data_IF_277869505176
#
_entry.id   IF_277869505176
#
_cell.length_a   1.000
_cell.length_b   1.000
_cell.length_c   1.000
_cell.angle_alpha   90.00
_cell.angle_beta   90.00
_cell.angle_gamma   90.00
#
_symmetry.space_group_name_H-M   'P 1'
#
loop_
_entity.id
_entity.type
_entity.pdbx_description
1 polymer ?
#
# COMPACT_ATOMS: atom_id res chain seq x y z
N UNK A 1 -50.24 6.08 54.32
CA UNK A 1 -49.08 5.99 54.12
C UNK A 1 -48.97 7.26 53.52
N UNK A 2 -47.41 7.62 53.47
CA UNK A 2 -47.44 9.30 53.48
C UNK A 2 -47.49 9.48 51.71
N UNK A 3 -47.24 10.42 51.07
CA UNK A 3 -47.00 10.99 49.70
C UNK A 3 -45.62 10.42 49.20
N UNK A 4 -44.64 10.39 50.20
CA UNK A 4 -43.33 10.23 49.90
C UNK A 4 -42.67 8.91 49.60
N UNK A 5 -43.49 7.76 50.22
CA UNK A 5 -43.60 6.79 50.34
C UNK A 5 -43.82 5.86 49.33
N UNK A 6 -44.95 6.59 48.73
CA UNK A 6 -45.41 6.29 47.20
C UNK A 6 -44.69 6.45 45.99
N UNK A 7 -43.96 7.54 46.20
CA UNK A 7 -43.17 8.09 45.21
C UNK A 7 -41.64 7.46 44.92
N UNK A 8 -41.09 7.13 46.59
CA UNK A 8 -39.85 6.05 46.57
C UNK A 8 -40.75 4.55 46.18
N UNK A 9 -41.62 4.27 46.33
CA UNK A 9 -42.26 2.84 45.87
C UNK A 9 -42.29 2.78 44.46
N UNK A 10 -42.92 3.78 43.56
CA UNK A 10 -42.91 4.35 42.09
C UNK A 10 -41.49 4.07 41.43
N UNK A 11 -40.75 5.43 42.00
CA UNK A 11 -39.24 4.94 41.78
C UNK A 11 -38.63 3.32 41.70
N UNK A 12 -38.58 2.85 42.86
CA UNK A 12 -37.68 1.89 42.82
C UNK A 12 -38.69 0.55 41.89
N UNK A 13 -39.84 0.54 41.76
CA UNK A 13 -40.46 -0.18 40.29
C UNK A 13 -39.94 0.17 39.01
N UNK A 14 -39.86 1.46 38.94
CA UNK A 14 -39.73 2.21 37.65
C UNK A 14 -38.28 1.62 37.31
N UNK A 15 -37.15 1.98 38.15
CA UNK A 15 -35.39 1.67 38.06
C UNK A 15 -35.90 0.17 37.92
N UNK A 16 -36.58 -0.64 38.69
CA UNK A 16 -36.49 -2.22 38.47
C UNK A 16 -37.12 -2.79 37.62
N UNK A 17 -37.83 -2.09 36.71
CA UNK A 17 -38.71 -2.48 35.32
C UNK A 17 -37.82 -2.21 34.45
N UNK A 18 -36.89 -0.59 34.27
CA UNK A 18 -36.24 -0.48 33.44
C UNK A 18 -34.33 -1.62 33.57
N UNK A 19 -34.59 -2.13 34.52
CA UNK A 19 -33.46 -3.25 34.89
C UNK A 19 -33.53 -4.29 34.23
N UNK A 20 -34.97 -4.89 34.62
CA UNK A 20 -35.28 -5.98 34.34
C UNK A 20 -35.32 -6.02 32.65
N UNK A 21 -36.37 -4.58 31.87
CA UNK A 21 -36.08 -4.55 30.80
C UNK A 21 -34.82 -4.77 30.02
N UNK A 22 -33.99 -3.87 30.59
CA UNK A 22 -32.32 -4.41 30.19
C UNK A 22 -31.39 -5.51 30.01
N UNK A 23 -31.52 -6.16 30.62
CA UNK A 23 -31.54 -7.59 30.95
C UNK A 23 -32.48 -8.77 30.03
N UNK A 24 -33.66 -8.26 30.12
CA UNK A 24 -34.70 -9.31 28.73
C UNK A 24 -34.40 -9.09 27.76
N UNK A 25 -34.30 -7.79 26.89
CA UNK A 25 -33.88 -7.56 25.87
C UNK A 25 -32.32 -7.40 25.11
N UNK A 26 -31.47 -7.61 26.06
CA UNK A 26 -30.09 -7.85 26.04
C UNK A 26 -30.21 -8.84 25.06
N UNK A 27 -30.60 -9.16 23.79
CA UNK A 27 -30.24 -9.91 22.51
C UNK A 27 -28.65 -10.77 23.01
N UNK A 28 -29.17 -12.00 23.39
CA UNK A 28 -27.61 -12.24 23.73
C UNK A 28 -27.00 -12.70 22.26
N UNK A 29 -26.44 -12.19 21.85
CA UNK A 29 -25.25 -12.73 21.18
C UNK A 29 -24.40 -14.13 21.66
N UNK A 30 -25.12 -14.83 20.94
CA UNK A 30 -24.54 -16.54 21.25
C UNK A 30 -23.25 -15.97 19.74
N UNK A 31 -22.08 -15.47 21.08
CA UNK A 31 -21.02 -15.69 20.17
C UNK A 31 -20.41 -17.21 20.06
N UNK A 32 -20.92 -18.04 19.34
CA UNK A 32 -20.09 -18.74 18.81
C UNK A 32 -18.78 -18.82 18.80
N UNK A 33 -18.06 -18.81 20.00
CA UNK A 33 -16.92 -19.05 20.14
C UNK A 33 -16.06 -20.67 19.77
N UNK A 34 -16.91 -21.22 18.61
CA UNK A 34 -15.82 -21.93 18.07
C UNK A 34 -14.08 -21.65 18.48
N UNK A 35 -13.06 -22.22 18.76
CA UNK A 35 -11.76 -21.83 19.18
C UNK A 35 -11.49 -21.38 18.11
N UNK A 36 -11.21 -20.01 18.14
CA UNK A 36 -10.02 -19.54 16.79
C UNK A 36 -8.89 -19.90 17.10
N UNK A 37 -8.21 -20.70 16.42
CA UNK A 37 -6.92 -21.09 16.17
C UNK A 37 -6.87 -20.27 15.28
N UNK A 38 -6.32 -18.76 15.41
CA UNK A 38 -5.82 -18.17 14.36
C UNK A 38 -4.83 -19.56 13.15
N UNK A 39 -5.41 -19.64 11.95
CA UNK A 39 -4.81 -20.41 11.56
C UNK A 39 -3.33 -19.40 10.88
N UNK A 40 -2.66 -20.04 11.01
CA UNK A 40 -1.29 -19.00 10.96
C UNK A 40 -1.40 -18.56 9.59
N UNK A 41 -0.76 -17.61 9.18
CA UNK A 41 -0.94 -16.81 7.84
C UNK A 41 0.59 -17.42 7.44
N UNK A 42 -0.01 -17.67 5.89
CA UNK A 42 1.81 -17.40 5.16
C UNK A 42 2.06 -19.11 4.47
N UNK A 43 2.65 -19.02 4.08
CA UNK A 43 3.91 -17.97 3.54
C UNK A 43 3.81 -17.17 3.08
N UNK A 44 4.26 -15.84 3.48
CA UNK A 44 4.55 -14.41 2.45
C UNK A 44 5.46 -14.55 1.64
N UNK A 45 5.43 -13.88 0.79
CA UNK A 45 6.16 -13.54 -0.64
C UNK A 45 7.39 -13.80 -0.43
N UNK A 46 8.17 -13.53 0.58
CA UNK A 46 9.92 -14.00 0.91
C UNK A 46 9.89 -15.34 2.01
N UNK A 47 8.78 -15.60 2.23
CA UNK A 47 8.66 -17.34 2.70
C UNK A 47 8.45 -17.30 4.39
N UNK A 48 8.12 -16.10 5.33
CA UNK A 48 7.83 -16.18 5.94
C UNK A 48 6.07 -17.14 6.55
N UNK A 49 6.43 -18.11 7.54
CA UNK A 49 5.18 -19.03 7.82
C UNK A 49 5.12 -18.39 9.23
N UNK A 50 3.98 -18.36 10.35
CA UNK A 50 3.74 -19.07 11.28
C UNK A 50 3.36 -20.83 12.21
N UNK A 51 3.84 -20.51 12.74
CA UNK A 51 4.10 -22.21 13.65
C UNK A 51 3.16 -21.74 15.49
N UNK A 52 2.87 -22.89 15.83
CA UNK A 52 2.83 -22.67 17.41
C UNK A 52 4.05 -22.55 18.08
N UNK A 53 4.05 -21.35 19.03
CA UNK A 53 5.42 -21.48 20.05
C UNK A 53 5.36 -22.19 21.28
N UNK A 54 4.09 -22.84 21.40
CA UNK A 54 4.31 -23.39 22.91
C UNK A 54 5.28 -24.14 23.02
N UNK A 55 6.11 -24.57 22.56
CA UNK A 55 7.53 -25.65 22.71
C UNK A 55 8.80 -23.99 23.40
N UNK A 56 8.55 -22.78 23.04
CA UNK A 56 9.64 -21.97 23.39
C UNK A 56 8.90 -21.62 25.04
N UNK A 57 9.60 -21.63 25.99
CA UNK A 57 9.68 -20.73 27.37
C UNK A 57 9.32 -19.40 27.21
N UNK A 58 8.58 -18.60 28.43
CA UNK A 58 9.05 -17.44 28.22
C UNK A 58 10.37 -16.97 29.40
N UNK A 59 10.88 -16.19 29.30
CA UNK A 59 12.49 -15.64 29.74
C UNK A 59 11.78 -14.39 29.99
N UNK A 60 11.92 -14.10 31.83
CA UNK A 60 11.62 -12.50 32.08
C UNK A 60 13.62 -12.04 32.21
N UNK A 61 13.46 -10.99 31.09
CA UNK A 61 13.80 -10.32 31.41
C UNK A 61 13.76 -8.72 32.44
N UNK A 62 15.26 -8.04 32.82
CA UNK A 62 15.49 -7.41 34.25
C UNK A 62 16.05 -6.16 33.46
N UNK A 63 16.64 -6.10 32.09
CA UNK A 63 17.55 -4.69 31.79
C UNK A 63 16.78 -3.92 31.27
N UNK A 64 16.21 -2.87 32.04
CA UNK A 64 15.02 -2.00 31.59
C UNK A 64 15.80 -0.86 30.40
N UNK A 65 15.18 -0.84 30.05
CA UNK A 65 15.43 -0.01 28.85
C UNK A 65 15.49 1.74 28.85
N UNK A 66 14.27 2.16 30.05
CA UNK A 66 14.75 3.50 30.54
C UNK A 66 13.23 4.28 29.72
N UNK A 67 12.25 3.61 28.81
CA UNK A 67 11.44 4.38 28.15
C UNK A 67 10.42 4.06 29.28
N UNK A 68 10.39 5.43 29.93
CA UNK A 68 8.89 5.85 30.66
C UNK A 68 8.32 6.62 30.07
N UNK A 69 6.98 6.84 29.03
CA UNK A 69 6.80 7.57 28.04
C UNK A 69 5.61 7.19 27.25
N UNK A 70 4.36 7.55 27.44
CA UNK A 70 3.45 7.21 26.34
C UNK A 70 3.93 7.95 25.20
N UNK A 71 3.82 7.17 23.97
CA UNK A 71 3.96 7.49 22.76
C UNK A 71 5.62 7.66 22.47
N UNK A 72 6.33 6.53 22.90
CA UNK A 72 7.62 6.80 23.50
C UNK A 72 8.38 5.41 22.05
N UNK A 73 10.06 5.97 21.82
CA UNK A 73 10.55 4.80 21.11
C UNK A 73 12.09 4.67 22.13
N UNK A 74 12.89 3.75 22.28
CA UNK A 74 14.05 3.80 22.85
C UNK A 74 14.98 2.89 21.94
N UNK A 75 16.27 3.53 21.31
CA UNK A 75 16.67 2.49 20.50
C UNK A 75 17.77 1.85 21.88
N UNK A 76 17.93 0.29 20.81
CA UNK A 76 18.26 -0.87 21.67
C UNK A 76 18.98 -1.65 20.81
N UNK A 77 20.36 -2.09 21.13
CA UNK A 77 21.49 -2.41 20.20
C UNK A 77 21.13 -4.26 20.03
N UNK A 78 21.11 -4.63 19.29
CA UNK A 78 21.18 -6.54 19.16
C UNK A 78 22.33 -6.86 19.29
N UNK A 79 22.39 -7.62 20.48
CA UNK A 79 23.67 -8.54 20.74
C UNK A 79 24.57 -9.00 19.95
N UNK A 80 23.74 -9.60 18.63
CA UNK A 80 23.98 -10.35 17.31
C UNK A 80 23.33 -9.72 15.96
N UNK A 81 23.86 -9.50 15.05
CA UNK A 81 23.54 -9.46 14.14
C UNK A 81 22.33 -10.15 13.71
N UNK A 82 21.68 -9.71 13.39
CA UNK A 82 19.80 -10.26 13.06
C UNK A 82 19.57 -10.23 11.77
N UNK A 83 19.27 -11.55 11.40
CA UNK A 83 18.82 -11.44 9.59
C UNK A 83 17.22 -11.19 9.31
N UNK A 84 16.20 -10.39 9.13
CA UNK A 84 14.94 -10.08 9.07
C UNK A 84 14.49 -9.53 7.66
N UNK A 85 13.65 -10.32 6.96
CA UNK A 85 14.04 -10.11 5.21
C UNK A 85 14.91 -10.05 4.48
N UNK A 86 15.66 -10.92 4.74
CA UNK A 86 17.11 -10.31 4.20
C UNK A 86 18.28 -9.88 4.31
N UNK A 87 17.62 -8.81 4.85
CA UNK A 87 18.32 -7.39 5.71
C UNK A 87 19.17 -7.63 7.23
N UNK A 88 20.31 -7.87 7.20
CA UNK A 88 20.97 -7.77 8.16
C UNK A 88 20.86 -6.36 9.76
N UNK A 89 20.46 -6.70 10.62
CA UNK A 89 20.46 -5.29 11.58
C UNK A 89 21.33 -5.66 12.76
N UNK A 90 21.65 -4.28 13.26
CA UNK A 90 22.44 -4.84 14.85
C UNK A 90 21.94 -3.59 15.45
N UNK A 91 20.62 -2.84 15.15
CA UNK A 91 19.93 -2.15 16.32
C UNK A 91 18.28 -1.98 15.67
N UNK A 92 17.79 -1.64 17.01
CA UNK A 92 16.28 -1.89 16.46
C UNK A 92 15.40 -0.34 17.59
N UNK A 93 14.40 -0.21 16.97
CA UNK A 93 13.84 1.39 17.99
C UNK A 93 12.32 -0.07 17.91
N UNK A 94 12.47 0.26 19.80
CA UNK A 94 11.56 -0.31 20.55
C UNK A 94 10.99 0.49 21.11
N UNK A 95 9.31 0.55 20.82
CA UNK A 95 8.10 1.26 20.87
C UNK A 95 7.39 1.12 22.41
N UNK A 96 6.97 1.92 23.14
CA UNK A 96 6.04 1.73 24.13
C UNK A 96 4.51 0.65 23.63
N UNK A 97 4.49 1.28 22.16
CA UNK A 97 3.19 0.46 21.77
C UNK A 97 3.31 -0.54 21.35
N UNK A 98 4.42 -1.05 21.39
CA UNK A 98 4.14 -2.77 21.13
C UNK A 98 5.41 -3.11 20.05
N UNK A 99 5.70 -2.39 19.04
CA UNK A 99 6.20 -2.74 18.07
C UNK A 99 7.96 -2.57 18.06
N UNK A 100 8.29 -3.54 17.31
CA UNK A 100 10.18 -3.76 16.92
C UNK A 100 10.46 -2.78 15.99
N UNK A 101 11.38 -1.58 15.73
CA UNK A 101 11.26 -1.51 14.12
C UNK A 101 12.80 -1.62 13.87
N UNK A 102 13.16 -2.80 13.03
CA UNK A 102 14.52 -2.84 12.95
C UNK A 102 14.99 -1.36 12.02
N UNK A 103 16.55 -1.30 12.52
CA UNK A 103 17.51 -0.62 12.15
C UNK A 103 16.81 0.95 13.31
N UNK A 104 16.42 1.95 12.29
CA UNK A 104 16.30 3.33 12.63
C UNK A 104 14.94 3.97 12.60
N UNK A 105 14.24 3.19 12.01
CA UNK A 105 12.60 3.82 11.73
C UNK A 105 12.36 3.49 13.41
N UNK A 106 11.82 4.76 13.88
CA UNK A 106 11.26 5.11 15.49
C UNK A 106 10.15 5.92 15.45
N UNK A 107 9.22 5.64 15.05
CA UNK A 107 7.77 6.00 15.22
C UNK A 107 6.73 5.49 16.51
N UNK A 108 6.91 6.18 16.96
CA UNK A 108 6.14 5.86 17.84
C UNK A 108 4.06 5.60 18.08
N UNK A 109 3.99 4.78 16.33
CA UNK A 109 2.40 5.23 16.24
C UNK A 109 1.73 4.21 17.34
N UNK A 110 0.84 5.17 17.72
CA UNK A 110 -0.18 4.28 18.93
C UNK A 110 -1.56 3.57 18.03
N UNK A 111 -1.89 4.51 16.83
CA UNK A 111 -2.64 3.98 15.66
C UNK A 111 -2.12 2.71 15.15
N UNK A 112 -3.13 1.70 15.40
CA UNK A 112 -2.96 0.47 15.08
C UNK A 112 -3.32 0.08 13.77
N UNK A 113 -2.64 -0.42 12.67
CA UNK A 113 -3.32 -0.59 11.51
C UNK A 113 -3.11 -1.92 10.66
N UNK A 114 -3.88 -2.27 10.32
CA UNK A 114 -4.25 -3.77 9.45
C UNK A 114 -3.36 -3.69 8.47
N UNK A 115 -2.63 -4.39 8.51
CA UNK A 115 -1.37 -4.89 7.32
C UNK A 115 -1.90 -5.88 6.05
N UNK A 116 -3.40 -5.85 5.51
CA UNK A 116 -4.00 -6.30 4.88
C UNK A 116 -3.69 -5.76 3.26
N UNK A 117 -3.50 -4.50 3.41
CA UNK A 117 -3.45 -3.65 2.03
C UNK A 117 -1.77 -3.48 1.89
N UNK A 118 -1.04 -4.11 2.76
CA UNK A 118 0.71 -3.94 2.38
C UNK A 118 0.90 -3.27 3.55
N UNK A 119 2.81 -2.86 3.84
CA UNK A 119 2.83 -3.06 4.86
C UNK A 119 2.99 -1.17 5.71
N UNK A 120 3.64 -0.91 6.38
CA UNK A 120 3.09 1.03 6.71
C UNK A 120 4.40 1.44 6.44
N UNK A 121 4.92 2.02 5.31
CA UNK A 121 5.82 2.20 4.91
C UNK A 121 6.71 3.64 6.01
N UNK A 122 6.23 4.24 6.56
CA UNK A 122 7.08 4.77 7.89
C UNK A 122 7.29 3.78 9.06
N UNK A 123 6.98 2.86 9.03
CA UNK A 123 7.15 1.85 10.11
C UNK A 123 8.59 1.11 9.69
N UNK A 124 8.62 1.02 8.65
CA UNK A 124 9.87 0.14 8.18
C UNK A 124 9.80 -1.12 7.94
N UNK A 125 10.82 -1.89 8.57
CA UNK A 125 10.60 -3.37 9.02
C UNK A 125 9.89 -3.25 10.40
N UNK A 126 9.19 -4.09 10.71
CA UNK A 126 8.56 -4.24 11.72
C UNK A 126 8.50 -5.64 12.52
N UNK A 127 8.72 -5.68 13.56
CA UNK A 127 7.62 -6.95 14.48
C UNK A 127 6.91 -6.30 15.23
N UNK A 128 5.55 -7.06 15.82
CA UNK A 128 4.96 -6.18 15.90
C UNK A 128 4.04 -7.59 16.80
N UNK A 129 4.44 -7.75 17.82
CA UNK A 129 3.60 -8.60 18.77
C UNK A 129 2.74 -8.26 19.48
N UNK A 130 2.19 -7.14 19.86
CA UNK A 130 0.86 -6.63 20.38
C UNK A 130 1.05 -5.06 19.91
N UNK A 131 0.72 -4.31 18.65
CA UNK A 131 0.58 -2.92 18.25
C UNK A 131 -0.38 -2.61 18.50
N UNK A 132 -0.43 -1.12 19.78
CA UNK A 132 -1.98 -1.19 20.01
C UNK A 132 -1.15 0.70 20.90
N UNK A 133 -2.26 1.62 21.57
CA UNK A 133 -1.63 2.31 22.20
C UNK A 133 -1.78 1.77 23.81
N UNK A 134 -0.38 1.77 24.07
CA UNK A 134 0.50 1.48 25.09
C UNK A 134 0.88 2.32 25.75
N UNK A 135 0.54 2.59 27.51
CA UNK A 135 1.49 3.63 27.85
C UNK A 135 2.28 3.00 29.43
N UNK A 136 3.82 3.16 29.01
CA UNK A 136 5.18 2.98 30.19
C UNK A 136 5.05 3.64 31.04
N UNK A 137 4.15 5.69 31.17
CA UNK A 137 4.75 6.78 31.74
C UNK A 137 4.01 6.29 32.99
N UNK A 138 3.27 5.25 33.55
CA UNK A 138 2.88 5.36 34.94
C UNK A 138 3.32 4.18 35.05
N UNK A 139 3.49 3.07 34.66
CA UNK A 139 3.17 1.88 34.96
C UNK A 139 3.89 0.58 34.35
N UNK A 140 4.42 -0.34 34.19
CA UNK A 140 4.88 -1.68 33.76
C UNK A 140 6.49 -0.69 33.00
N UNK A 141 7.34 -2.06 32.58
CA UNK A 141 8.42 -1.92 31.78
C UNK A 141 8.67 -2.10 30.80
N UNK A 142 9.80 -1.74 29.34
CA UNK A 142 9.77 -2.22 28.44
C UNK A 142 11.53 -2.53 28.54
N UNK A 143 11.87 -4.00 29.03
CA UNK A 143 12.99 -4.96 29.58
C UNK A 143 13.34 -5.37 28.36
N UNK A 144 15.24 -5.34 28.65
CA UNK A 144 15.37 -6.51 27.55
C UNK A 144 16.61 -7.70 28.28
N UNK A 145 16.63 -8.54 27.91
CA UNK A 145 17.90 -9.36 28.27
C UNK A 145 18.47 -10.66 27.01
N UNK A 146 19.44 -10.74 27.07
CA UNK A 146 20.55 -11.83 26.66
C UNK A 146 21.01 -13.32 27.53
N UNK A 147 19.92 -14.19 26.94
CA UNK A 147 20.33 -15.66 27.63
C UNK A 147 20.89 -16.69 26.47
N UNK A 148 21.84 -17.24 26.81
CA UNK A 148 22.57 -18.48 26.67
C UNK A 148 24.17 -17.64 26.14
N UNK A 149 25.26 -18.49 25.54
CA UNK A 149 26.34 -17.81 24.70
C UNK A 149 25.92 -18.28 23.53
N UNK A 150 27.58 -17.01 22.56
CA UNK A 150 27.28 -17.00 21.17
C UNK A 150 27.51 -18.86 20.94
N UNK A 151 27.34 -19.10 19.59
CA UNK A 151 26.71 -18.57 18.55
C UNK A 151 25.23 -18.55 18.94
N UNK A 152 24.29 -18.97 19.96
CA UNK A 152 23.25 -19.47 20.14
C UNK A 152 22.52 -18.85 21.22
N UNK A 153 22.78 -17.89 21.01
CA UNK A 153 22.17 -16.46 22.39
C UNK A 153 21.00 -16.21 21.92
N UNK A 154 20.15 -16.11 22.61
CA UNK A 154 18.54 -15.51 22.55
C UNK A 154 18.18 -13.86 23.05
N UNK A 155 18.02 -13.48 22.44
CA UNK A 155 17.57 -11.88 22.67
C UNK A 155 16.23 -11.60 23.35
N UNK A 156 15.72 -11.50 24.04
CA UNK A 156 14.83 -10.94 25.00
C UNK A 156 14.16 -9.83 24.50
N UNK A 157 12.95 -9.49 24.11
CA UNK A 157 12.21 -7.89 24.79
C UNK A 157 11.08 -7.87 24.98
N UNK A 158 10.68 -7.66 26.48
CA UNK A 158 9.70 -7.64 27.23
C UNK A 158 9.26 -6.51 27.17
N UNK A 159 7.45 -6.72 26.89
CA UNK A 159 6.49 -5.85 28.17
C UNK A 159 6.16 -6.38 28.90
N UNK A 160 6.42 -6.12 30.52
CA UNK A 160 6.06 -6.50 31.01
C UNK A 160 5.32 -5.34 32.09
N UNK A 161 3.75 -5.84 32.72
CA UNK A 161 2.59 -4.73 33.22
C UNK A 161 2.55 -3.90 32.47
N UNK A 162 2.49 -3.34 31.38
CA UNK A 162 2.13 -2.28 30.58
C UNK A 162 0.62 -2.29 30.38
N UNK A 163 -0.20 -1.30 30.73
CA UNK A 163 -1.10 -0.88 30.50
C UNK A 163 -1.89 -0.64 29.47
N UNK A 164 -2.55 -0.62 28.78
CA UNK A 164 -3.18 0.46 27.69
C UNK A 164 -3.52 1.53 28.37
N UNK A 165 -3.32 2.91 26.99
CA UNK A 165 -3.20 4.37 27.19
C UNK A 165 -4.94 4.63 27.94
N UNK A 166 -4.87 5.23 28.80
CA UNK A 166 -6.03 5.92 29.73
C UNK A 166 -6.98 4.55 30.43
N UNK A 167 -6.85 3.53 30.37
CA UNK A 167 -6.80 2.64 31.13
C UNK A 167 -6.52 2.52 32.56
N UNK A 168 -7.00 1.09 33.09
CA UNK A 168 -6.81 0.78 34.51
C UNK A 168 -5.50 0.14 34.82
N UNK A 169 -4.27 1.14 35.43
CA UNK A 169 -3.30 0.74 35.52
C UNK A 169 -2.74 -0.87 36.22
N UNK A 170 -4.23 -1.21 36.65
CA UNK A 170 -3.92 -2.74 37.02
C UNK A 170 -4.27 -3.64 36.33
N UNK A 171 -4.81 -3.35 35.23
CA UNK A 171 -4.93 -4.28 34.40
C UNK A 171 -3.98 -4.07 33.07
N UNK A 172 -3.15 -4.81 33.04
CA UNK A 172 -2.22 -5.19 32.22
C UNK A 172 -1.62 -6.48 31.67
N UNK A 173 -0.88 -5.97 30.64
CA UNK A 173 -0.14 -6.53 29.01
C UNK A 173 1.16 -7.50 29.64
N UNK A 174 1.15 -8.59 29.68
CA UNK A 174 2.64 -8.85 29.49
C UNK A 174 3.15 -10.18 28.46
N UNK A 175 3.70 -9.41 27.48
CA UNK A 175 4.63 -10.40 26.15
C UNK A 175 5.65 -9.89 26.25
N UNK A 176 6.49 -10.85 25.12
CA UNK A 176 7.66 -10.36 24.95
C UNK A 176 8.17 -11.16 23.34
N UNK A 177 9.09 -10.75 22.63
CA UNK A 177 9.58 -11.31 21.08
C UNK A 177 11.19 -11.93 21.71
N UNK A 178 10.87 -13.17 21.19
CA UNK A 178 12.63 -13.40 21.30
C UNK A 178 12.96 -13.91 19.75
N UNK A 179 14.40 -13.07 19.71
CA UNK A 179 15.04 -13.52 18.82
C UNK A 179 16.54 -13.90 19.00
N UNK A 180 16.46 -14.75 17.96
CA UNK A 180 17.28 -16.20 18.33
C UNK A 180 18.64 -16.41 17.19
N UNK A 181 19.96 -16.06 17.85
CA UNK A 181 21.49 -16.11 17.05
C UNK A 181 21.68 -16.94 16.04
N UNK A 182 21.19 -17.79 15.98
CA UNK A 182 21.56 -19.09 15.37
C UNK A 182 21.05 -19.16 13.96
N UNK A 183 19.43 -18.81 14.04
CA UNK A 183 18.63 -19.33 13.13
C UNK A 183 17.80 -18.07 12.61
N UNK A 184 17.84 -17.18 13.42
CA UNK A 184 16.97 -16.05 13.48
C UNK A 184 15.36 -16.11 13.05
N UNK A 185 15.21 -16.88 13.75
CA UNK A 185 13.42 -17.59 14.31
C UNK A 185 13.48 -16.35 15.28
N UNK A 186 11.94 -15.77 15.19
CA UNK A 186 11.25 -14.63 15.93
C UNK A 186 10.28 -15.78 16.75
N UNK A 187 10.03 -15.39 17.62
CA UNK A 187 8.88 -15.52 18.83
C UNK A 187 8.22 -15.00 19.42
N UNK A 188 7.12 -14.50 19.38
CA UNK A 188 6.18 -14.16 20.25
C UNK A 188 5.85 -15.12 21.60
N UNK A 189 5.67 -14.71 22.71
CA UNK A 189 5.10 -15.32 23.81
C UNK A 189 4.10 -13.98 24.57
N UNK A 190 3.48 -14.89 25.24
CA UNK A 190 1.87 -13.97 25.81
C UNK A 190 2.00 -14.71 27.44
N UNK A 191 1.95 -13.79 28.20
CA UNK A 191 1.98 -14.72 29.61
C UNK A 191 0.87 -13.98 30.01
N UNK A 192 0.31 -12.64 30.00
CA UNK A 192 -1.04 -12.15 30.02
C UNK A 192 -1.07 -11.49 28.94
N UNK A 193 -2.72 -11.29 28.17
CA UNK A 193 -3.03 -10.73 27.24
C UNK A 193 -4.44 -10.95 27.72
N UNK A 194 -4.81 -10.92 28.56
CA UNK A 194 -6.43 -11.08 29.14
C UNK A 194 -6.38 -9.93 29.78
N UNK A 195 -6.88 -8.68 29.29
CA UNK A 195 -7.40 -6.97 29.75
C UNK A 195 -9.31 -7.05 29.31
N UNK A 196 -9.19 -6.50 30.26
CA UNK A 196 -10.55 -5.87 30.25
C UNK A 196 -10.97 -5.15 28.86
N UNK A 197 -10.27 -4.23 28.47
CA UNK A 197 -10.51 -3.74 26.99
C UNK A 197 -9.59 -4.32 25.68
N UNK A 198 -9.87 -4.31 24.96
CA UNK A 198 -9.10 -4.93 23.51
C UNK A 198 -8.36 -6.16 23.96
N UNK A 199 -9.02 -7.11 24.50
CA UNK A 199 -8.74 -8.82 25.06
C UNK A 199 -7.93 -9.48 24.05
N UNK A 200 -6.94 -9.79 24.14
CA UNK A 200 -6.26 -10.85 23.41
C UNK A 200 -6.02 -10.44 21.79
N UNK A 201 -5.77 -9.22 21.64
CA UNK A 201 -5.24 -8.67 20.33
C UNK A 201 -6.79 -8.04 19.87
N UNK A 202 -8.06 -8.03 20.42
CA UNK A 202 -9.11 -7.26 20.02
C UNK A 202 -9.02 -6.10 19.76
N UNK A 203 -7.91 -5.11 19.74
CA UNK A 203 -7.68 -4.15 19.16
C UNK A 203 -6.41 -4.05 18.90
N UNK A 204 -5.48 -4.84 19.12
CA UNK A 204 -4.30 -4.89 18.21
C UNK A 204 -4.18 -4.97 17.20
N UNK A 205 -2.75 -4.44 16.41
CA UNK A 205 -2.14 -5.68 15.32
C UNK A 205 -1.25 -6.57 15.57
N UNK A 206 -0.96 -7.56 15.02
CA UNK A 206 0.04 -8.88 15.62
C UNK A 206 0.64 -9.09 14.61
N UNK A 207 1.78 -9.40 13.86
CA UNK A 207 2.10 -9.81 12.80
C UNK A 207 3.85 -9.26 12.49
N UNK A 208 4.10 -9.69 11.41
CA UNK A 208 5.59 -9.00 10.43
C UNK A 208 5.31 -8.08 9.55
N UNK A 209 6.26 -6.87 9.35
CA UNK A 209 6.08 -6.41 7.88
C UNK A 209 7.18 -6.05 7.37
N UNK A 210 7.78 -6.04 5.83
CA UNK A 210 9.06 -5.06 5.60
C UNK A 210 8.37 -3.95 4.59
N UNK A 211 8.67 -3.37 5.26
CA UNK A 211 8.20 -1.90 4.12
C UNK A 211 9.13 -2.29 2.72
N UNK A 212 10.80 -1.93 3.25
CA UNK A 212 11.55 -2.20 2.44
C UNK A 212 11.16 -3.05 0.80
N UNK A 213 10.15 -4.01 1.42
CA UNK A 213 9.84 -5.31 0.51
C UNK A 213 9.26 -4.89 -0.01
N UNK A 214 7.80 -4.19 0.40
CA UNK A 214 6.42 -4.40 0.24
C UNK A 214 5.80 -5.67 0.93
N UNK A 215 6.52 -5.66 2.02
CA UNK A 215 5.93 -7.13 2.62
C UNK A 215 5.19 -7.44 3.88
N UNK A 216 4.20 -8.01 4.29
CA UNK A 216 3.32 -7.97 5.61
C UNK A 216 3.46 -9.84 5.36
N UNK A 217 3.52 -10.04 6.95
CA UNK A 217 2.70 -11.14 7.45
C UNK A 217 1.68 -11.42 8.32
N UNK A 218 0.53 -10.85 8.63
CA UNK A 218 -0.14 -10.39 9.45
C UNK A 218 -1.51 -11.49 10.25
N UNK A 219 -1.03 -11.84 11.40
CA UNK A 219 -1.34 -13.24 12.55
C UNK A 219 -3.06 -12.40 12.75
N UNK A 220 -3.01 -11.23 12.98
CA UNK A 220 -4.47 -10.67 13.55
C UNK A 220 -4.62 -9.20 13.37
N UNK A 221 -5.21 -8.31 13.48
CA UNK A 221 -5.80 -7.33 13.22
C UNK A 221 -7.52 -6.89 13.94
N UNK A 222 -7.36 -6.34 15.42
CA UNK A 222 -8.77 -5.53 15.71
C UNK A 222 -9.38 -6.97 15.98
N UNK A 223 -8.64 -8.18 16.84
CA UNK A 223 -9.33 -9.43 16.49
C UNK A 223 -8.39 -10.34 17.35
N UNK A 224 -9.55 -11.18 18.74
CA UNK A 224 -8.60 -11.62 20.05
C UNK A 224 -8.35 -12.77 19.61
N UNK A 225 -7.07 -13.03 18.65
CA UNK A 225 -6.64 -13.86 18.21
C UNK A 225 -5.56 -14.63 19.17
N UNK A 226 -5.06 -14.09 20.01
CA UNK A 226 -4.36 -14.70 21.32
C UNK A 226 -5.05 -14.88 22.61
N UNK A 227 -3.99 -15.45 23.17
CA UNK A 227 -4.21 -16.21 24.30
C UNK A 227 -3.00 -16.45 25.30
N UNK A 228 -3.61 -16.60 26.59
CA UNK A 228 -2.74 -16.48 28.27
C UNK A 228 -1.51 -17.93 27.79
N UNK A 229 -0.34 -18.03 28.13
CA UNK A 229 0.80 -18.97 28.43
C UNK A 229 0.69 -19.78 26.81
N UNK A 230 0.63 -18.90 25.63
CA UNK A 230 0.47 -19.36 24.51
C UNK A 230 1.75 -19.08 23.54
N UNK A 231 2.71 -18.80 22.96
CA UNK A 231 3.30 -18.78 21.79
C UNK A 231 3.36 -18.57 20.32
N UNK A 232 4.02 -18.01 19.54
CA UNK A 232 3.76 -18.08 18.18
C UNK A 232 5.00 -17.86 17.53
N UNK A 233 5.92 -18.92 16.64
CA UNK A 233 6.82 -19.01 15.93
C UNK A 233 7.02 -18.25 14.89
N UNK A 234 7.99 -17.57 14.09
CA UNK A 234 7.97 -17.47 12.98
C UNK A 234 9.58 -17.82 12.58
N UNK A 235 9.67 -19.00 11.81
CA UNK A 235 11.09 -19.32 11.66
C UNK A 235 11.53 -18.97 10.27
N UNK A 236 12.69 -18.18 10.92
CA UNK A 236 13.51 -18.02 9.33
C UNK A 236 13.31 -19.14 8.01
N UNK A 237 12.90 -17.81 7.16
CA UNK A 237 12.61 -19.32 6.24
C UNK A 237 13.80 -20.27 4.86
N UNK A 238 13.37 -21.09 5.21
CA UNK A 238 14.97 -22.10 4.85
C UNK A 238 15.36 -21.73 3.29
N UNK A 239 14.10 -21.59 2.35
CA UNK A 239 14.45 -21.33 1.31
C UNK A 239 13.98 -19.57 0.68
N UNK A 240 14.27 -18.32 1.63
CA UNK A 240 13.88 -17.62 1.37
C UNK A 240 13.87 -17.23 -0.26
N UNK A 241 13.10 -16.43 -0.86
CA UNK A 241 12.82 -15.78 -1.45
C UNK A 241 13.45 -14.21 -1.60
N UNK A 242 14.95 -14.57 -1.91
CA UNK A 242 15.92 -12.90 -1.85
C UNK A 242 16.02 -12.24 -2.80
N UNK A 243 15.08 -12.83 -3.99
CA UNK A 243 14.61 -11.54 -5.21
C UNK A 243 13.12 -10.67 -4.61
N UNK A 244 12.64 -10.92 -3.62
CA UNK A 244 11.58 -10.19 -3.15
C UNK A 244 12.33 -8.67 -3.09
N UNK A 245 11.66 -7.66 -3.68
CA UNK A 245 11.84 -6.31 -3.53
C UNK A 245 13.57 -6.32 -3.64
N UNK A 246 13.89 -7.21 -4.39
CA UNK A 246 15.28 -6.55 -5.45
C UNK A 246 15.27 -6.40 -7.13
N UNK A 247 14.24 -6.85 -7.50
CA UNK A 247 14.24 -5.63 -9.21
C UNK A 247 14.73 -4.34 -9.00
N UNK A 248 14.83 -3.91 -7.54
CA UNK A 248 15.65 -2.34 -7.56
C UNK A 248 16.30 -2.42 -6.49
N UNK A 249 17.48 -1.55 -6.26
CA UNK A 249 18.35 -0.99 -5.03
C UNK A 249 19.52 -0.48 -5.25
N UNK A 250 20.22 0.73 -5.20
CA UNK A 250 21.07 1.77 -5.02
C UNK A 250 20.30 2.93 -4.71
N UNK A 251 20.68 3.07 -3.11
CA UNK A 251 19.92 5.18 -3.17
C UNK A 251 20.54 5.92 -3.15
N UNK A 252 20.20 7.42 -3.64
CA UNK A 252 20.63 8.52 -2.25
C UNK A 252 18.99 8.80 -2.13
N UNK A 253 19.48 9.99 -0.76
CA UNK A 253 18.25 10.12 0.02
C UNK A 253 18.08 11.63 -0.90
N UNK A 254 16.86 11.97 -0.54
CA UNK A 254 15.64 13.32 -0.63
C UNK A 254 14.35 13.82 0.52
N UNK A 255 14.55 14.38 0.56
CA UNK A 255 13.63 14.80 2.32
C UNK A 255 12.11 14.97 1.34
N UNK A 256 11.06 14.23 2.49
CA UNK A 256 9.24 14.74 2.40
C UNK A 256 9.39 15.91 2.68
N UNK A 257 8.75 16.78 1.16
CA UNK A 257 7.65 18.00 1.13
C UNK A 257 7.33 17.28 -0.59
N UNK A 258 5.88 17.24 -0.95
CA UNK A 258 4.90 17.91 -1.70
C UNK A 258 4.02 16.85 -2.05
N UNK A 259 2.73 17.36 -1.15
CA UNK A 259 1.19 16.85 -1.13
C UNK A 259 0.62 17.91 -2.15
N UNK A 260 0.38 17.72 -3.03
CA UNK A 260 -0.93 18.14 -3.72
C UNK A 260 -0.83 19.11 -4.75
N UNK A 261 -0.03 19.04 -5.94
CA UNK A 261 -0.12 20.09 -6.84
C UNK A 261 0.27 19.52 -8.46
N UNK A 262 -1.17 18.97 -9.40
CA UNK A 262 -0.74 18.91 -10.34
C UNK A 262 -0.06 17.58 -10.95
N UNK A 263 -0.40 16.37 -11.22
CA UNK A 263 0.00 15.23 -11.50
C UNK A 263 1.04 14.87 -12.82
N UNK A 264 1.18 15.84 -13.45
CA UNK A 264 2.23 16.56 -14.56
C UNK A 264 2.91 17.28 -14.28
N UNK A 265 2.78 17.97 -13.63
CA UNK A 265 3.99 18.92 -12.35
C UNK A 265 4.89 18.23 -11.73
N UNK A 266 4.03 17.32 -10.95
CA UNK A 266 4.81 16.04 -10.40
C UNK A 266 6.03 15.80 -11.44
N UNK A 267 5.06 15.22 -12.15
CA UNK A 267 6.08 14.42 -13.37
C UNK A 267 7.54 15.14 -14.04
N UNK A 268 7.31 16.25 -13.92
CA UNK A 268 7.62 17.84 -14.72
C UNK A 268 9.28 17.93 -13.51
N UNK A 269 9.09 17.88 -12.41
CA UNK A 269 9.58 18.24 -10.93
C UNK A 269 10.69 16.91 -11.13
N UNK A 270 9.96 15.70 -11.05
CA UNK A 270 10.71 14.40 -10.85
C UNK A 270 11.71 14.28 -12.43
N UNK A 271 11.15 14.61 -13.85
CA UNK A 271 12.20 14.99 -14.80
C UNK A 271 13.34 15.53 -14.86
N UNK A 272 12.89 16.94 -14.30
CA UNK A 272 14.02 18.21 -13.90
C UNK A 272 15.14 17.69 -13.04
N UNK A 273 15.39 16.18 -12.14
CA UNK A 273 15.87 16.31 -11.26
C UNK A 273 16.72 15.58 -12.08
N UNK A 274 16.91 14.92 -13.11
CA UNK A 274 17.89 14.26 -14.08
C UNK A 274 17.64 12.62 -13.43
N UNK A 275 16.92 12.22 -12.65
CA UNK A 275 16.59 10.50 -12.65
C UNK A 275 15.85 9.96 -13.42
N UNK A 276 16.65 9.05 -14.37
CA UNK A 276 16.18 8.09 -15.44
C UNK A 276 15.10 7.13 -14.68
N UNK A 277 14.58 7.07 -13.83
CA UNK A 277 13.42 6.13 -13.01
C UNK A 277 12.61 6.38 -12.59
N UNK A 278 12.42 8.23 -12.42
CA UNK A 278 11.37 9.01 -11.82
C UNK A 278 9.47 8.54 -12.54
N UNK A 279 9.83 8.15 -13.62
CA UNK A 279 8.69 7.51 -14.35
C UNK A 279 8.25 6.38 -13.96
N UNK A 280 9.06 5.50 -13.41
CA UNK A 280 8.84 4.45 -13.01
C UNK A 280 8.75 4.39 -11.49
N UNK A 281 9.08 4.75 -10.85
CA UNK A 281 8.99 5.78 -9.13
C UNK A 281 7.65 6.50 -9.28
N UNK A 282 6.84 7.22 -10.05
CA UNK A 282 5.34 7.82 -10.15
C UNK A 282 4.31 7.33 -10.43
N UNK A 283 4.89 5.60 -10.99
CA UNK A 283 3.84 4.47 -11.55
C UNK A 283 3.64 3.95 -10.34
N UNK A 284 4.48 3.83 -9.64
CA UNK A 284 4.18 2.85 -8.52
C UNK A 284 3.67 3.75 -7.37
N UNK A 285 3.35 5.11 -7.05
CA UNK A 285 2.73 5.77 -6.26
C UNK A 285 1.40 5.83 -6.71
N UNK A 286 0.96 6.23 -7.81
CA UNK A 286 -0.63 6.23 -8.61
C UNK A 286 -0.81 4.68 -8.47
N UNK A 287 0.25 3.83 -8.50
CA UNK A 287 -0.61 2.20 -8.46
C UNK A 287 -1.09 1.97 -7.03
N UNK A 288 -0.62 2.57 -5.87
CA UNK A 288 -0.62 2.67 -4.40
C UNK A 288 -1.63 3.87 -4.04
N UNK A 289 -1.97 4.69 -4.47
CA UNK A 289 -3.13 5.57 -4.96
C UNK A 289 -4.74 4.96 -4.41
N UNK A 290 -5.91 5.43 -3.73
CA UNK A 290 -6.95 5.05 -4.19
C UNK A 290 -7.92 6.51 -4.11
N UNK A 291 -8.88 5.92 -5.61
CA UNK A 291 -8.64 4.67 -6.34
C UNK A 291 -7.33 4.42 -7.24
N UNK A 292 -6.68 3.48 -7.20
CA UNK A 292 -5.55 3.01 -8.02
C UNK A 292 -5.49 3.38 -9.62
N UNK A 293 -4.32 4.16 -9.43
CA UNK A 293 -4.46 4.61 -10.87
C UNK A 293 -2.75 4.34 -11.77
N UNK A 294 -2.98 3.28 -12.90
CA UNK A 294 -2.12 2.79 -13.39
C UNK A 294 -1.54 3.76 -14.18
N UNK A 295 -0.21 3.66 -14.34
CA UNK A 295 0.49 4.75 -15.42
C UNK A 295 1.68 4.07 -16.61
N UNK A 296 1.32 4.42 -17.70
CA UNK A 296 2.41 3.76 -18.77
C UNK A 296 2.67 5.58 -19.29
N UNK A 297 3.68 4.95 -20.20
CA UNK A 297 4.98 6.30 -20.47
C UNK A 297 5.72 6.06 -22.14
N UNK A 298 5.38 6.82 -23.19
CA UNK A 298 5.96 6.20 -24.08
C UNK A 298 6.61 7.78 -24.75
N UNK A 299 8.47 6.87 -25.37
CA UNK A 299 9.31 8.21 -25.54
C UNK A 299 8.82 8.16 -27.23
N UNK A 300 8.58 9.37 -27.75
CA UNK A 300 7.89 9.84 -28.94
C UNK A 300 8.07 11.24 -29.37
N UNK A 301 8.93 11.36 -30.52
CA UNK A 301 9.07 12.66 -31.04
C UNK A 301 7.87 13.18 -32.10
N UNK A 302 6.98 13.25 -31.10
CA UNK A 302 5.60 14.08 -31.53
C UNK A 302 5.64 15.52 -32.24
N UNK A 303 7.22 16.70 -31.55
CA UNK A 303 7.48 17.92 -31.91
C UNK A 303 8.45 17.92 -33.24
N UNK A 304 8.35 16.78 -33.66
CA UNK A 304 9.49 16.66 -34.92
C UNK A 304 10.89 17.56 -34.34
N UNK A 305 11.12 17.41 -33.45
CA UNK A 305 12.34 18.31 -33.30
C UNK A 305 13.83 17.67 -32.99
N UNK A 306 13.51 16.21 -32.86
CA UNK A 306 14.90 15.49 -33.04
C UNK A 306 15.03 14.46 -31.55
N UNK A 307 14.05 14.71 -30.75
CA UNK A 307 14.27 14.47 -29.09
C UNK A 307 13.10 13.67 -28.65
N UNK A 308 12.95 12.73 -28.15
CA UNK A 308 11.62 11.54 -27.78
C UNK A 308 10.93 12.54 -27.03
N UNK A 309 10.04 13.15 -27.10
CA UNK A 309 8.85 14.19 -26.10
C UNK A 309 8.17 12.51 -25.53
N UNK A 310 7.74 12.95 -24.00
CA UNK A 310 7.18 11.78 -23.49
C UNK A 310 5.49 11.92 -23.49
N UNK A 311 5.04 10.83 -23.83
CA UNK A 311 3.63 10.70 -24.05
C UNK A 311 2.80 9.92 -22.61
N UNK A 312 2.74 10.10 -21.87
CA UNK A 312 2.09 9.69 -20.63
C UNK A 312 -0.04 9.83 -20.54
N UNK A 313 0.34 8.19 -20.04
CA UNK A 313 -1.31 7.80 -20.39
C UNK A 313 -1.23 7.21 -18.68
N UNK A 314 -2.33 7.71 -17.92
CA UNK A 314 -2.73 7.39 -16.75
C UNK A 314 -4.09 6.62 -17.18
N UNK A 315 -4.60 5.43 -16.81
CA UNK A 315 -5.58 4.90 -16.33
C UNK A 315 -6.62 4.59 -15.21
N UNK A 316 -7.60 5.66 -15.21
CA UNK A 316 -8.43 5.49 -14.29
C UNK A 316 -9.46 3.67 -14.28
N UNK A 317 -9.59 2.71 -12.64
CA UNK A 317 -9.82 1.99 -13.09
C UNK A 317 -11.76 1.87 -13.34
N UNK A 318 -12.23 0.37 -13.81
CA UNK A 318 -12.96 0.53 -14.28
C UNK A 318 -14.41 0.94 -14.00
N UNK A 319 -14.13 1.59 -12.29
CA UNK A 319 -15.23 2.05 -11.60
C UNK A 319 -15.18 3.37 -11.71
N UNK A 320 -13.93 4.20 -11.88
CA UNK A 320 -13.51 5.48 -11.99
C UNK A 320 -13.18 5.77 -13.22
N UNK A 321 -13.73 5.36 -14.48
CA UNK A 321 -13.26 5.29 -15.84
C UNK A 321 -12.49 7.19 -16.12
N UNK A 322 -13.44 8.10 -15.14
CA UNK A 322 -12.96 9.69 -15.59
C UNK A 322 -12.04 10.29 -15.58
N UNK A 323 -10.90 9.37 -14.29
CA UNK A 323 -9.54 9.31 -14.34
C UNK A 323 -8.39 9.08 -15.06
N UNK A 324 -9.13 7.92 -16.22
CA UNK A 324 -8.05 8.55 -17.25
C UNK A 324 -7.88 9.49 -17.88
N UNK A 325 -6.76 10.06 -18.29
CA UNK A 325 -5.95 11.07 -18.72
C UNK A 325 -4.82 10.85 -19.40
N UNK A 326 -4.81 11.81 -20.22
CA UNK A 326 -3.81 11.76 -21.19
C UNK A 326 -2.75 13.36 -21.22
N UNK A 327 -1.50 12.88 -21.39
CA UNK A 327 -0.50 14.27 -21.19
C UNK A 327 1.11 14.11 -21.97
N UNK A 328 1.53 14.92 -22.85
CA UNK A 328 2.32 15.19 -23.50
C UNK A 328 3.28 16.20 -23.28
N UNK A 329 4.80 15.78 -23.23
CA UNK A 329 6.06 16.94 -22.75
C UNK A 329 7.00 16.50 -23.59
N UNK A 330 7.08 18.06 -23.75
CA UNK A 330 7.91 18.34 -24.77
C UNK A 330 9.67 18.31 -24.86
N UNK A 331 10.51 17.42 -25.13
CA UNK A 331 11.61 17.46 -24.30
C UNK A 331 12.43 18.73 -25.23
N UNK A 332 13.02 19.67 -24.31
CA UNK A 332 13.84 20.87 -24.23
C UNK A 332 15.63 20.26 -24.36
N UNK A 333 15.84 21.62 -24.94
CA UNK A 333 17.40 21.36 -25.39
C UNK A 333 18.11 21.26 -23.89
N UNK A 334 17.76 21.29 -22.85
CA UNK A 334 18.50 21.99 -21.48
C UNK A 334 17.96 20.72 -20.83
N UNK A 335 17.62 19.60 -21.49
CA UNK A 335 17.09 17.92 -21.19
C UNK A 335 15.67 18.40 -19.62
N UNK A 336 15.39 19.51 -19.96
CA UNK A 336 13.89 20.42 -19.40
C UNK A 336 12.65 19.51 -19.85
N UNK A 337 11.44 19.85 -19.34
CA UNK A 337 10.07 19.39 -20.05
C UNK A 337 9.42 19.95 -20.18
N UNK A 338 8.33 20.51 -20.99
CA UNK A 338 7.48 21.42 -21.27
C UNK A 338 6.32 20.84 -21.28
N UNK A 339 4.95 20.85 -20.97
CA UNK A 339 3.92 20.30 -20.91
C UNK A 339 3.10 20.98 -22.17
N UNK A 340 2.89 20.17 -23.23
CA UNK A 340 2.28 20.73 -24.14
C UNK A 340 0.76 20.53 -24.50
N UNK A 341 0.09 19.40 -23.61
CA UNK A 341 -0.94 18.69 -23.60
C UNK A 341 -1.36 18.02 -22.01
N UNK A 342 -2.63 17.98 -21.66
CA UNK A 342 -2.60 17.50 -20.75
C UNK A 342 -4.69 17.32 -20.40
N UNK A 343 -4.93 16.27 -20.26
CA UNK A 343 -6.30 16.32 -20.95
C UNK A 343 -6.90 15.36 -20.02
N UNK A 344 -8.52 15.17 -19.78
CA UNK A 344 -8.96 13.95 -18.96
C UNK A 344 -9.90 13.06 -20.74
N UNK A 345 -9.02 12.20 -20.79
CA UNK A 345 -9.32 10.98 -22.16
C UNK A 345 -11.17 10.84 -21.76
N UNK A 346 -11.86 10.68 -20.77
CA UNK A 346 -12.86 9.58 -20.05
C UNK A 346 -13.95 10.32 -19.16
N UNK A 347 -15.57 10.52 -19.79
CA UNK A 347 -16.27 11.21 -18.23
C UNK A 347 -17.29 10.34 -17.96
N UNK A 348 -17.68 10.90 -17.56
CA UNK A 348 -18.89 9.73 -16.60
C UNK A 348 -19.83 9.39 -17.46
N UNK A 349 -19.71 9.90 -18.85
CA UNK A 349 -20.93 9.44 -19.80
C UNK A 349 -20.47 8.86 -21.17
N UNK A 350 -19.18 9.45 -21.14
CA UNK A 350 -18.23 8.04 -22.01
C UNK A 350 -17.04 7.96 -22.01
N UNK A 351 -17.03 6.17 -21.39
CA UNK A 351 -15.83 6.00 -20.44
C UNK A 351 -14.52 5.86 -21.17
N UNK A 352 -13.97 5.75 -21.30
CA UNK A 352 -12.11 5.30 -21.88
C UNK A 352 -11.32 4.54 -20.51
N UNK A 353 -11.52 3.02 -21.06
CA UNK A 353 -10.98 2.24 -20.06
C UNK A 353 -9.68 1.80 -20.26
N UNK A 354 -9.52 1.26 -21.38
CA UNK A 354 -7.82 0.49 -21.06
C UNK A 354 -7.31 1.61 -22.70
N UNK A 355 -6.93 2.49 -21.94
CA UNK A 355 -5.58 2.96 -23.46
C UNK A 355 -4.58 3.20 -23.32
N UNK A 356 -4.57 2.41 -24.91
CA UNK A 356 -3.21 2.42 -24.75
C UNK A 356 -2.27 3.13 -26.33
N UNK A 357 -1.03 2.96 -26.10
CA UNK A 357 -0.48 3.24 -28.05
C UNK A 357 -0.55 2.29 -28.69
N UNK A 358 -1.54 2.32 -29.27
CA UNK A 358 -1.28 1.70 -30.63
C UNK A 358 -0.63 1.30 -31.70
N UNK A 359 -0.41 2.77 -32.42
CA UNK A 359 0.61 2.69 -33.52
C UNK A 359 1.33 4.40 -33.21
N UNK A 360 2.65 4.51 -34.29
CA UNK A 360 3.19 5.78 -34.39
C UNK A 360 3.87 6.01 -35.85
N UNK A 361 3.07 7.08 -36.44
CA UNK A 361 2.95 6.60 -38.19
C UNK A 361 2.84 8.29 -38.08
N UNK A 362 2.87 8.93 -39.71
CA UNK A 362 2.70 10.43 -39.88
C UNK A 362 1.15 9.85 -40.73
N UNK A 363 0.44 10.41 -39.60
CA UNK A 363 -1.61 10.64 -40.06
C UNK A 363 -1.80 11.62 -40.73
N UNK A 364 -0.76 12.47 -40.83
CA UNK A 364 -1.17 14.12 -41.36
C UNK A 364 -0.01 13.82 -42.58
N UNK A 365 0.50 13.78 -42.68
CA UNK A 365 1.28 14.35 -43.93
C UNK A 365 2.16 15.55 -43.65
N UNK A 366 2.19 15.61 -42.74
CA UNK A 366 3.42 16.79 -41.92
C UNK A 366 4.78 16.80 -41.83
N UNK A 367 4.91 15.37 -42.08
CA UNK A 367 6.71 14.80 -41.40
C UNK A 367 6.96 14.72 -40.26
N UNK A 368 6.05 14.77 -39.22
CA UNK A 368 5.73 14.52 -38.23
C UNK A 368 5.21 13.27 -37.61
N UNK A 369 5.89 12.35 -36.55
CA UNK A 369 4.76 11.37 -36.25
C UNK A 369 4.02 12.11 -35.53
N UNK A 370 2.57 11.09 -35.74
CA UNK A 370 1.35 11.00 -34.84
C UNK A 370 1.41 9.69 -33.77
N UNK A 371 0.82 10.31 -33.05
CA UNK A 371 0.54 9.15 -31.82
C UNK A 371 -1.08 8.17 -32.17
N UNK A 372 -1.63 7.12 -32.56
CA UNK A 372 -2.84 6.40 -32.20
C UNK A 372 -3.04 5.60 -31.24
N UNK A 373 -3.93 6.50 -29.90
CA UNK A 373 -3.96 5.88 -29.55
C UNK A 373 -5.45 4.74 -29.35
N UNK A 374 -5.74 3.77 -28.54
CA UNK A 374 -6.76 3.11 -28.96
C UNK A 374 -7.28 2.91 -27.01
N UNK A 375 -8.74 3.00 -27.15
CA UNK A 375 -9.31 1.80 -26.18
C UNK A 375 -9.64 0.76 -26.25
N UNK A 376 -8.83 -0.12 -25.92
CA UNK A 376 -8.65 -1.48 -25.96
C UNK A 376 -10.11 -2.45 -25.80
N UNK A 377 -10.84 -1.43 -24.68
CA UNK A 377 -12.36 -2.29 -24.65
C UNK A 377 -12.91 -1.69 -25.45
N UNK A 378 -13.11 -0.52 -25.88
CA UNK A 378 -14.38 -0.03 -27.00
C UNK A 378 -13.83 -0.48 -28.68
N UNK A 379 -12.64 -0.31 -28.41
CA UNK A 379 -11.86 0.02 -29.84
C UNK A 379 -12.05 1.72 -30.73
N UNK A 380 -12.34 2.36 -29.78
CA UNK A 380 -11.88 4.16 -30.20
C UNK A 380 -11.05 4.60 -30.14
N UNK A 381 -10.67 5.06 -31.43
CA UNK A 381 -9.54 5.68 -31.34
C UNK A 381 -8.84 7.23 -31.34
N UNK A 382 -7.86 7.37 -30.76
CA UNK A 382 -7.71 8.58 -30.56
C UNK A 382 -5.99 9.39 -31.46
N UNK A 383 -6.32 10.11 -32.14
CA UNK A 383 -4.97 10.74 -32.72
C UNK A 383 -4.18 12.36 -32.07
N UNK A 384 -3.21 12.01 -31.31
CA UNK A 384 -2.29 13.04 -30.99
C UNK A 384 -1.48 13.90 -32.00
N UNK A 385 -1.56 14.83 -33.10
CA UNK A 385 -0.80 15.40 -33.39
C UNK A 385 -0.53 16.69 -33.63
N UNK A 386 0.40 17.59 -34.12
CA UNK A 386 0.76 19.20 -34.75
C UNK A 386 -0.30 19.53 -35.20
N UNK A 387 -0.54 18.54 -36.34
CA UNK A 387 -1.60 19.36 -36.79
C UNK A 387 -2.56 19.65 -36.44
N UNK A 388 -3.84 20.81 -37.06
CA UNK A 388 -3.27 21.52 -37.90
C UNK A 388 -1.90 22.80 -37.62
N UNK A 389 -1.18 22.89 -36.99
CA UNK A 389 -0.55 24.15 -35.51
C UNK A 389 0.00 24.03 -34.51
N UNK A 390 -0.68 23.18 -33.98
CA UNK A 390 -0.21 22.69 -32.17
C UNK A 390 -0.70 21.66 -31.61
N UNK A 391 0.04 21.21 -30.98
CA UNK A 391 -0.05 19.53 -29.95
C UNK A 391 -1.62 19.50 -30.15
N UNK A 392 -2.37 18.83 -30.64
CA UNK A 392 -3.83 18.23 -30.33
C UNK A 392 -4.19 16.97 -30.25
N UNK A 393 -5.20 16.36 -29.43
CA UNK A 393 -5.87 15.15 -28.99
C UNK A 393 -7.14 15.20 -29.54
N UNK A 394 -7.47 14.24 -30.98
CA UNK A 394 -8.51 14.39 -31.90
C UNK A 394 -9.11 12.80 -31.80
N UNK A 395 -10.25 12.79 -32.26
CA UNK A 395 -11.22 11.64 -32.35
C UNK A 395 -10.83 11.08 -33.36
N UNK A 396 -10.95 10.14 -33.78
CA UNK A 396 -10.65 9.41 -34.98
C UNK A 396 -12.29 8.36 -34.88
N UNK A 397 -12.89 8.68 -36.10
CA UNK A 397 -14.79 8.34 -35.98
C UNK A 397 -14.29 7.09 -36.23
N UNK A 398 -15.22 6.09 -35.55
CA UNK A 398 -15.62 4.79 -35.67
C UNK A 398 -15.16 3.81 -34.92
N UNK A 399 -15.53 2.66 -34.34
CA UNK A 399 -15.26 2.17 -33.44
C UNK A 399 -14.61 0.52 -33.59
N UNK A 400 -13.40 0.24 -33.26
CA UNK A 400 -13.10 -1.32 -34.06
C UNK A 400 -11.63 -2.03 -32.94
N UNK A 401 -12.13 -3.30 -32.75
CA UNK A 401 -11.75 -3.88 -32.08
C UNK A 401 -10.49 -5.16 -32.36
N UNK A 402 -10.90 -5.59 -34.01
CA UNK A 402 -10.11 -5.91 -35.04
C UNK A 402 -8.52 -5.30 -34.63
N UNK A 403 -8.18 -5.86 -35.92
CA UNK A 403 -6.62 -5.45 -36.04
C UNK A 403 -6.62 -4.02 -36.74
N UNK A 404 -5.79 -3.56 -36.30
CA UNK A 404 -5.48 -2.03 -36.91
C UNK A 404 -4.77 -2.17 -38.19
N UNK A 405 -4.90 -1.44 -39.38
CA UNK A 405 -4.00 -1.60 -40.05
C UNK A 405 -4.21 0.08 -40.79
N UNK A 406 -2.72 0.19 -41.75
CA UNK A 406 -2.45 1.60 -41.90
C UNK A 406 -1.88 1.03 -43.26
N UNK A 407 -2.40 1.83 -43.73
CA UNK A 407 -1.80 2.14 -45.60
C UNK A 407 -2.61 3.46 -46.04
N UNK A 408 -1.08 3.88 -46.85
CA UNK A 408 -1.30 5.18 -47.63
C UNK A 408 -1.70 4.31 -49.14
N UNK A 409 -3.30 4.15 -49.16
CA UNK A 409 -3.93 3.70 -50.58
C UNK A 409 -3.95 4.22 -52.03
N UNK A 410 -4.11 6.04 -52.02
CA UNK A 410 -3.66 6.74 -52.90
C UNK A 410 -2.19 7.12 -53.20
N UNK A 411 -1.26 6.88 -52.54
CA UNK A 411 0.24 6.61 -52.74
C UNK A 411 0.51 8.22 -52.43
N UNK A 412 -0.52 9.33 -51.50
CA UNK A 412 -0.56 10.65 -51.52
C UNK A 412 0.30 10.75 -50.14
N UNK A 413 1.05 9.97 -49.78
CA UNK A 413 2.15 10.00 -48.70
C UNK A 413 1.24 10.30 -47.06
N UNK A 414 0.04 10.28 -47.67
CA UNK A 414 -0.95 10.19 -45.97
C UNK A 414 -1.19 8.88 -45.66
N UNK A 415 -1.35 8.57 -44.42
CA UNK A 415 -1.30 7.47 -44.29
C UNK A 415 -2.71 7.45 -44.04
N UNK A 416 -3.50 6.34 -44.29
CA UNK A 416 -5.27 5.93 -43.66
C UNK A 416 -5.03 4.59 -42.51
N UNK A 417 -6.37 4.89 -42.10
CA UNK A 417 -6.41 4.00 -40.93
C UNK A 417 -8.04 3.38 -42.01
N UNK A 418 -7.48 2.30 -42.15
CA UNK A 418 -8.46 0.81 -42.33
C UNK A 418 -8.92 0.15 -41.64
N UNK A 419 -10.18 -0.23 -41.69
CA UNK A 419 -10.88 -1.33 -40.39
C UNK A 419 -11.74 -2.20 -41.60
N UNK A 420 -11.62 -3.15 -40.98
CA UNK A 420 -12.48 -4.87 -41.73
C UNK A 420 -12.61 -5.66 -40.37
N UNK A 421 -14.54 -5.24 -40.80
CA UNK A 421 -15.25 -6.54 -39.76
C UNK A 421 -15.80 -5.59 -38.60
N UNK A 422 -15.89 -4.37 -38.80
CA UNK A 422 -16.19 -3.51 -37.38
C UNK A 422 -17.63 -3.13 -37.62
N UNK A 423 -18.54 -4.30 -37.35
CA UNK A 423 -19.83 -3.84 -37.22
C UNK A 423 -20.73 -3.39 -38.04
N UNK A 424 -20.85 -3.40 -39.10
CA UNK A 424 -21.21 -3.17 -40.60
C UNK A 424 -20.77 -4.06 -41.76
N UNK A 425 -21.86 -4.11 -42.96
CA UNK A 425 -20.68 -4.53 -43.95
C UNK A 425 -19.90 -3.79 -45.09
N UNK A 426 -18.73 -4.00 -44.74
CA UNK A 426 -17.57 -3.37 -45.64
C UNK A 426 -16.51 -2.64 -44.57
N UNK A 427 -15.71 -2.39 -45.60
CA UNK A 427 -14.43 -2.14 -45.00
C UNK A 427 -14.64 -0.35 -45.09
N UNK A 428 -13.96 0.40 -43.75
CA UNK A 428 -13.90 1.61 -43.78
C UNK A 428 -13.28 2.13 -43.17
N UNK A 429 -12.72 3.69 -44.71
CA UNK A 429 -11.48 3.86 -44.37
C UNK A 429 -11.53 5.52 -43.66
N UNK A 430 -10.54 5.64 -42.88
CA UNK A 430 -10.05 7.07 -41.72
C UNK A 430 -8.90 7.61 -42.49
N UNK A 431 -9.11 8.96 -43.08
CA UNK A 431 -8.27 9.62 -43.23
C UNK A 431 -7.88 11.41 -43.12
N UNK A 432 -7.14 11.82 -43.12
CA UNK A 432 -6.57 13.09 -42.34
C UNK A 432 -7.28 14.35 -43.72
N UNK A 433 -8.21 15.07 -42.99
CA UNK A 433 -8.89 16.12 -44.47
C UNK A 433 -8.43 17.35 -43.77
N UNK A 434 -7.25 17.58 -43.68
CA UNK A 434 -6.53 18.64 -43.18
C UNK A 434 -6.91 19.69 -42.03
N UNK A 435 -7.91 19.20 -41.24
CA UNK A 435 -8.44 19.60 -39.86
C UNK A 435 -9.02 18.83 -39.10
N UNK A 436 -9.32 17.72 -39.22
CA UNK A 436 -10.18 16.63 -38.55
C UNK A 436 -9.80 15.22 -39.40
N UNK A 437 -10.29 14.09 -38.43
CA UNK A 437 -10.33 12.31 -39.39
C UNK A 437 -11.74 12.29 -39.44
N UNK A 438 -11.81 11.83 -40.91
CA UNK A 438 -13.04 11.88 -41.18
C UNK A 438 -13.41 10.03 -42.17
N UNK A 439 -14.62 9.35 -42.27
CA UNK A 439 -14.51 8.62 -42.74
C UNK A 439 -14.85 8.76 -44.09
N UNK A 440 -13.72 8.28 -44.84
CA UNK A 440 -14.46 8.41 -46.33
C UNK A 440 -14.84 7.56 -47.08
N UNK A 441 -16.02 7.71 -47.32
CA UNK A 441 -16.88 6.36 -48.23
C UNK A 441 -16.16 6.59 -49.59
N UNK A 442 -15.56 5.77 -49.79
CA UNK A 442 -15.03 5.40 -50.88
C UNK A 442 -15.65 3.85 -51.80
#
# INVERSE_FOLDING_TARGET
>A
MSSRIRFIFWLVLLVGTAVILFFVFRRETQAEFGPAVALCPGPDQYGYTCEPGNNYAYLDATTNTALYSDDGVTAVALPFPFIFYGTTYTTLQASSNGTLQLGNAGYPEYGNQCLDNGPIDYMGDMIAPFWDDLDLSFAGYLETAVVGDAPNRIFVIEWDGVPRYGGDFTDTLTFEVQLFEASNDIVFLYQDVSVLEGNRGGSATVGLQSAAQGLTLQLGCNQPVLGDGTGIAFPHPVEPNEEVGMETAVPPTIPATLAVKGVVNDVIMGLSQQESDVLAMLQSDWLLQNPPLRFSWHGLDLTGNGRDDLLLLWHGPNADPYLTQVAVLAANADQSYTSLLDVPLSTRTDPVHHISLAETVDLTGDGVADALLRDEQSGQLFAITTAPGSLSLLPVPGRCNNHLNLMDSDEDGVMEIWRDGCGGDGRTLTAWTGTEFAINSK
#
